data_IF_768741374597
#
_entry.id   IF_768741374597
#
_cell.length_a   1.000
_cell.length_b   1.000
_cell.length_c   1.000
_cell.angle_alpha   90.00
_cell.angle_beta   90.00
_cell.angle_gamma   90.00
#
_symmetry.space_group_name_H-M   'P 1'
#
loop_
_entity.id
_entity.type
_entity.pdbx_description
1 polymer ?
#
# COMPACT_ATOMS: atom_id res chain seq x y z
N UNK A 1 22.70 16.77 4.15
CA UNK A 1 21.27 16.87 3.37
C UNK A 1 20.53 15.40 3.07
N UNK A 2 19.79 14.91 4.00
CA UNK A 2 18.90 13.70 3.94
C UNK A 2 17.94 13.45 2.89
N UNK A 3 18.11 13.84 1.15
CA UNK A 3 17.22 13.22 0.64
C UNK A 3 16.13 11.67 1.25
N UNK A 4 14.66 12.36 1.21
CA UNK A 4 13.95 11.03 1.13
C UNK A 4 14.28 9.86 0.37
N UNK A 5 14.48 9.16 1.03
CA UNK A 5 14.84 7.47 0.43
C UNK A 5 13.53 6.99 -0.29
N UNK A 6 13.60 6.57 -1.66
CA UNK A 6 12.17 5.46 -1.73
C UNK A 6 12.14 4.36 -0.97
N UNK A 7 11.13 4.69 0.22
CA UNK A 7 10.61 3.61 1.07
C UNK A 7 10.13 2.31 0.49
N UNK A 8 10.02 2.50 -0.71
CA UNK A 8 9.53 1.40 -1.18
C UNK A 8 10.06 0.05 -1.07
N UNK A 9 9.46 -0.91 -0.25
CA UNK A 9 10.20 -2.20 -0.21
C UNK A 9 9.67 -2.95 -1.69
N UNK A 10 10.57 -4.17 -1.77
CA UNK A 10 9.78 -5.13 -3.21
C UNK A 10 11.08 -6.38 -2.75
N UNK A 11 9.91 -7.19 -3.63
CA UNK A 11 11.22 -8.37 -3.61
C UNK A 11 10.30 -9.02 -5.30
N UNK A 12 11.59 -9.40 -5.99
CA UNK A 12 11.90 -10.04 -7.62
C UNK A 12 12.10 -11.92 -7.66
N UNK A 13 11.61 -12.51 -7.89
CA UNK A 13 12.28 -13.51 -8.17
C UNK A 13 12.56 -13.83 -9.85
N UNK A 14 13.74 -14.35 -9.75
CA UNK A 14 14.19 -15.12 -11.83
C UNK A 14 14.27 -16.39 -11.36
N UNK A 15 15.29 -16.52 -12.68
CA UNK A 15 15.77 -17.73 -12.87
C UNK A 15 16.90 -18.14 -11.94
N UNK A 16 16.84 -19.56 -12.05
CA UNK A 16 17.58 -20.48 -11.50
C UNK A 16 18.05 -19.65 -9.99
N UNK A 17 16.93 -19.71 -9.47
CA UNK A 17 17.30 -19.46 -7.65
C UNK A 17 17.42 -17.82 -7.64
N UNK A 18 17.28 -17.49 -8.62
CA UNK A 18 17.86 -15.58 -8.66
C UNK A 18 16.67 -14.98 -7.68
N UNK A 19 17.12 -14.13 -7.12
CA UNK A 19 15.93 -12.83 -6.03
C UNK A 19 16.92 -11.92 -6.41
N UNK A 20 15.92 -10.29 -6.11
CA UNK A 20 16.50 -8.82 -5.72
C UNK A 20 15.56 -8.98 -4.32
N UNK A 21 15.87 -8.12 -3.40
CA UNK A 21 14.62 -7.68 -2.73
C UNK A 21 15.80 -6.29 -2.01
N UNK A 22 14.76 -5.14 -1.88
CA UNK A 22 14.57 -4.19 -0.99
C UNK A 22 13.70 -4.20 -0.05
N UNK A 23 14.08 -3.82 1.34
CA UNK A 23 13.60 -4.13 2.65
C UNK A 23 14.28 -2.89 3.18
N UNK A 24 13.63 -2.53 4.65
CA UNK A 24 14.40 -1.01 5.55
C UNK A 24 15.60 -2.14 6.26
N UNK A 25 16.22 -3.46 6.05
CA UNK A 25 17.52 -3.91 6.48
C UNK A 25 18.19 -3.60 5.39
N UNK A 26 17.84 -3.06 4.01
CA UNK A 26 19.13 -2.74 2.72
C UNK A 26 18.37 -3.73 1.96
N UNK A 27 19.79 -3.49 0.46
CA UNK A 27 19.41 -5.02 -0.78
C UNK A 27 19.94 -5.83 -0.57
N UNK A 28 19.22 -6.69 -1.26
CA UNK A 28 19.46 -8.28 -0.78
C UNK A 28 19.38 -8.70 -2.11
N UNK A 29 19.99 -9.62 -2.45
CA UNK A 29 19.84 -10.61 -4.30
C UNK A 29 20.63 -11.76 -3.94
N UNK A 30 20.66 -12.88 -5.07
CA UNK A 30 21.22 -13.79 -5.04
C UNK A 30 21.15 -13.94 -6.37
N UNK A 31 22.30 -14.85 -7.16
CA UNK A 31 22.17 -15.53 -8.79
C UNK A 31 21.89 -14.51 -9.75
N UNK A 32 22.43 -12.82 -9.52
CA UNK A 32 21.98 -12.12 -10.31
C UNK A 32 22.37 -12.69 -11.81
N UNK A 33 21.32 -11.83 -12.57
CA UNK A 33 22.36 -11.36 -13.91
C UNK A 33 23.76 -11.28 -13.91
N UNK A 34 24.57 -11.49 -14.73
CA UNK A 34 26.24 -10.41 -14.69
C UNK A 34 26.26 -8.98 -14.68
N UNK A 35 25.30 -8.82 -15.77
CA UNK A 35 25.13 -6.80 -16.44
C UNK A 35 24.83 -6.13 -15.24
N UNK A 36 23.42 -7.08 -14.13
CA UNK A 36 22.72 -6.52 -13.26
C UNK A 36 24.03 -6.47 -12.39
N UNK A 37 24.82 -7.53 -11.78
CA UNK A 37 25.74 -7.13 -10.50
C UNK A 37 26.86 -6.68 -10.58
N UNK A 38 27.61 -6.63 -11.98
CA UNK A 38 27.88 -5.18 -12.37
C UNK A 38 27.52 -4.23 -12.17
N UNK A 39 26.23 -3.31 -12.34
CA UNK A 39 25.87 -2.76 -12.54
C UNK A 39 25.54 -2.02 -10.76
N UNK A 40 25.29 -2.99 -10.24
CA UNK A 40 25.10 -2.83 -8.32
C UNK A 40 26.60 -2.89 -7.72
N UNK A 41 27.32 -3.40 -8.53
CA UNK A 41 28.50 -3.76 -7.75
C UNK A 41 29.46 -2.45 -8.40
N UNK A 42 29.54 -2.08 -9.39
CA UNK A 42 29.89 -0.65 -10.31
C UNK A 42 29.95 0.32 -9.24
N UNK A 43 29.64 1.03 -8.55
CA UNK A 43 29.00 2.31 -7.33
C UNK A 43 28.52 2.80 -8.79
N UNK A 44 28.35 2.96 -9.37
CA UNK A 44 27.37 4.24 -10.34
C UNK A 44 25.72 4.03 -9.82
N UNK A 45 25.43 3.40 -9.28
CA UNK A 45 23.57 3.17 -8.39
C UNK A 45 24.38 3.60 -6.91
N UNK A 46 23.47 4.51 -6.46
CA UNK A 46 23.70 4.93 -5.10
C UNK A 46 22.02 4.30 -4.44
N UNK A 47 21.38 4.48 -4.99
CA UNK A 47 19.44 3.69 -4.31
C UNK A 47 18.94 3.19 -5.38
N UNK A 48 18.51 2.22 -4.87
CA UNK A 48 17.35 1.33 -5.70
C UNK A 48 15.91 1.71 -5.17
N UNK A 49 15.65 1.99 -6.53
CA UNK A 49 13.70 2.63 -6.03
C UNK A 49 13.24 1.26 -6.54
N UNK A 50 13.21 0.47 -7.28
CA UNK A 50 12.49 -1.09 -7.94
C UNK A 50 13.44 -1.61 -8.83
N UNK A 51 13.00 -3.07 -8.85
CA UNK A 51 13.71 -3.72 -9.59
C UNK A 51 12.76 -5.28 -10.16
N UNK A 52 12.85 -5.88 -11.23
CA UNK A 52 12.10 -6.50 -11.69
C UNK A 52 13.14 -7.28 -12.26
N UNK A 53 13.04 -8.86 -11.58
CA UNK A 53 13.16 -9.96 -12.96
C UNK A 53 13.06 -10.80 -13.76
N UNK A 54 12.94 -10.82 -15.12
CA UNK A 54 12.09 -11.74 -15.56
C UNK A 54 11.89 -13.37 -16.03
N UNK A 55 11.34 -13.75 -16.80
CA UNK A 55 11.60 -15.38 -16.53
C UNK A 55 12.97 -16.01 -17.49
N UNK A 56 13.89 -15.00 -17.88
CA UNK A 56 14.71 -15.35 -18.33
C UNK A 56 16.27 -14.31 -17.91
N UNK A 57 16.99 -15.18 -17.71
CA UNK A 57 18.32 -14.23 -17.27
C UNK A 57 18.65 -13.26 -17.47
N UNK A 58 18.79 -12.60 -19.10
CA UNK A 58 19.02 -11.29 -18.91
C UNK A 58 17.91 -10.37 -19.72
N UNK A 59 16.45 -11.13 -18.68
CA UNK A 59 15.40 -9.97 -19.06
C UNK A 59 15.33 -9.31 -17.24
N UNK A 60 16.11 -7.86 -17.10
CA UNK A 60 15.76 -7.21 -15.86
C UNK A 60 15.33 -5.37 -16.38
N UNK A 61 14.46 -5.04 -15.47
CA UNK A 61 14.76 -3.44 -15.31
C UNK A 61 14.81 -3.51 -13.61
N UNK A 62 15.61 -2.01 -13.82
CA UNK A 62 16.30 -1.28 -12.50
C UNK A 62 15.54 -0.06 -12.45
N UNK A 63 14.97 1.08 -11.77
CA UNK A 63 14.93 1.76 -11.91
C UNK A 63 15.80 2.47 -10.45
N UNK A 64 16.57 3.22 -10.35
CA UNK A 64 17.43 3.61 -9.21
C UNK A 64 17.97 4.76 -9.45
N UNK A 65 18.71 5.67 -8.57
CA UNK A 65 19.37 6.89 -7.96
C UNK A 65 20.93 6.52 -9.05
N UNK A 66 21.62 6.90 -9.40
CA UNK A 66 22.86 6.98 -9.75
C UNK A 66 23.71 7.37 -8.80
N UNK A 67 25.15 8.11 -8.84
CA UNK A 67 26.21 8.02 -7.70
C UNK A 67 25.77 9.99 -8.25
N UNK A 68 25.48 10.45 -8.80
CA UNK A 68 25.34 11.82 -9.74
C UNK A 68 23.96 12.27 -8.49
N UNK A 69 22.88 11.40 -8.38
CA UNK A 69 21.64 11.64 -7.52
C UNK A 69 21.08 11.95 -8.39
N UNK A 70 20.93 11.55 -9.86
CA UNK A 70 19.87 11.61 -10.82
C UNK A 70 19.19 10.20 -11.10
N UNK A 71 17.99 10.37 -11.38
CA UNK A 71 16.96 8.87 -11.49
C UNK A 71 17.58 8.26 -12.90
N UNK A 72 17.56 6.86 -12.67
CA UNK A 72 18.18 6.13 -13.77
C UNK A 72 17.02 5.03 -13.97
N UNK A 73 16.75 5.00 -15.17
CA UNK A 73 16.21 3.73 -15.50
C UNK A 73 17.28 2.89 -16.12
N UNK A 74 17.58 1.49 -16.11
CA UNK A 74 18.16 0.60 -16.92
C UNK A 74 17.75 -0.92 -16.96
N UNK A 75 18.19 -1.73 -18.03
CA UNK A 75 17.24 -2.94 -18.07
C UNK A 75 18.27 -3.91 -19.01
N UNK A 76 18.31 -4.72 -18.53
CA UNK A 76 18.56 -6.30 -19.41
C UNK A 76 18.49 -6.50 -21.02
N UNK A 77 19.29 -7.10 -21.59
CA UNK A 77 19.50 -7.14 -23.30
C UNK A 77 18.42 -8.24 -23.53
N UNK A 78 17.34 -8.83 -22.84
CA UNK A 78 16.20 -9.62 -23.07
C UNK A 78 15.24 -9.46 -22.50
N UNK A 79 14.86 -7.70 -22.14
CA UNK A 79 13.33 -7.72 -21.96
C UNK A 79 12.86 -7.83 -23.08
N UNK A 80 11.19 -7.51 -23.55
CA UNK A 80 10.32 -7.62 -24.82
C UNK A 80 10.38 -6.39 -25.52
N UNK A 81 11.08 -6.88 -26.52
CA UNK A 81 11.43 -5.46 -27.43
C UNK A 81 10.37 -4.33 -27.52
N UNK A 82 8.93 -4.80 -27.25
CA UNK A 82 7.75 -3.62 -27.45
C UNK A 82 7.90 -2.94 -26.04
N UNK A 83 8.36 -3.10 -24.86
CA UNK A 83 9.09 -2.60 -23.75
C UNK A 83 10.48 -1.83 -23.81
N UNK A 84 11.28 -2.55 -24.77
CA UNK A 84 12.07 -1.38 -24.75
C UNK A 84 11.63 -0.31 -25.69
N UNK A 85 11.09 0.12 -26.35
CA UNK A 85 10.81 1.05 -27.18
C UNK A 85 9.80 1.51 -26.63
N UNK A 86 9.10 1.04 -25.27
CA UNK A 86 8.25 2.15 -24.15
C UNK A 86 9.42 2.66 -23.42
N UNK A 87 10.46 1.79 -22.65
CA UNK A 87 11.09 2.30 -21.80
C UNK A 87 12.51 3.56 -22.05
N UNK A 88 12.52 2.83 -23.69
CA UNK A 88 13.58 4.20 -24.08
C UNK A 88 12.70 6.00 -24.32
N UNK A 89 11.72 5.57 -24.31
CA UNK A 89 10.51 7.04 -24.70
C UNK A 89 10.15 7.22 -23.26
N UNK A 90 10.43 6.72 -22.08
CA UNK A 90 9.69 7.02 -20.61
C UNK A 90 10.69 7.79 -19.62
N UNK A 91 10.10 8.89 -19.06
CA UNK A 91 10.93 9.66 -17.92
C UNK A 91 11.45 8.50 -16.67
N UNK A 92 12.66 9.01 -15.95
CA UNK A 92 12.80 8.30 -14.66
C UNK A 92 12.33 8.83 -13.68
N UNK A 93 11.96 7.42 -12.81
CA UNK A 93 10.67 7.96 -11.94
C UNK A 93 11.13 6.98 -10.77
N UNK A 94 11.14 7.28 -9.58
CA UNK A 94 11.27 6.11 -8.19
C UNK A 94 10.05 5.68 -8.15
N UNK A 95 8.71 6.25 -8.56
CA UNK A 95 7.35 5.66 -8.67
C UNK A 95 6.82 4.66 -10.31
N UNK A 96 7.72 4.45 -10.83
CA UNK A 96 7.91 3.66 -12.07
C UNK A 96 7.56 2.54 -11.20
N UNK A 97 7.06 1.40 -11.57
CA UNK A 97 6.73 0.12 -11.37
C UNK A 97 6.59 -0.63 -12.64
N UNK A 98 7.17 -2.30 -13.14
CA UNK A 98 7.38 -3.16 -14.04
C UNK A 98 7.37 -4.24 -12.95
N UNK A 99 6.28 -5.21 -14.13
CA UNK A 99 6.25 -6.71 -13.60
C UNK A 99 6.81 -7.85 -14.92
N UNK A 100 7.59 -8.61 -14.91
CA UNK A 100 7.80 -9.09 -15.92
C UNK A 100 8.19 -10.65 -16.07
N UNK A 101 6.85 -11.35 -16.87
CA UNK A 101 6.64 -12.33 -16.57
C UNK A 101 6.38 -13.63 -17.67
N UNK A 102 6.13 -14.49 -17.56
CA UNK A 102 6.40 -15.44 -18.98
C UNK A 102 5.92 -15.20 -20.21
N UNK A 103 6.02 -15.78 -21.37
CA UNK A 103 5.62 -15.53 -22.69
C UNK A 103 6.03 -14.04 -23.15
N UNK A 104 6.96 -13.49 -22.98
CA UNK A 104 7.43 -11.76 -23.48
C UNK A 104 6.45 -11.36 -22.51
N UNK A 105 5.40 -11.46 -21.52
CA UNK A 105 4.82 -10.81 -21.26
C UNK A 105 4.70 -9.43 -19.90
N UNK A 106 4.49 -8.84 -20.07
CA UNK A 106 5.10 -7.38 -19.20
C UNK A 106 3.49 -6.69 -18.86
N UNK A 107 4.24 -5.35 -17.71
CA UNK A 107 2.91 -4.69 -17.25
C UNK A 107 4.17 -3.82 -16.84
N UNK A 108 4.11 -2.30 -16.84
CA UNK A 108 4.71 -1.02 -16.85
C UNK A 108 4.04 -0.30 -16.33
N UNK A 109 3.73 0.23 -14.91
CA UNK A 109 2.48 1.18 -14.35
C UNK A 109 3.35 2.42 -13.56
N UNK A 110 2.74 3.90 -13.81
CA UNK A 110 2.89 4.77 -12.87
C UNK A 110 1.48 5.86 -12.70
N UNK A 111 1.29 6.46 -12.21
CA UNK A 111 0.23 7.32 -11.79
C UNK A 111 -0.08 8.17 -13.12
N UNK A 112 0.81 8.12 -14.32
CA UNK A 112 0.75 8.70 -15.62
C UNK A 112 1.03 8.17 -16.65
N UNK A 113 1.56 6.67 -16.26
CA UNK A 113 1.82 5.54 -17.31
C UNK A 113 1.09 4.57 -17.21
N UNK A 114 0.24 3.82 -18.16
CA UNK A 114 0.33 2.22 -18.30
C UNK A 114 0.63 1.23 -19.60
N UNK A 115 1.26 0.22 -19.44
CA UNK A 115 1.62 0.07 -20.35
C UNK A 115 1.52 -1.66 -20.57
N UNK A 116 1.25 -2.33 -21.06
CA UNK A 116 1.15 -3.90 -20.85
C UNK A 116 1.60 -4.66 -22.29
N UNK A 117 1.50 -5.91 -22.41
CA UNK A 117 1.60 -6.78 -23.38
C UNK A 117 1.82 -8.14 -23.35
N UNK A 118 0.43 -9.07 -23.66
CA UNK A 118 0.85 -10.47 -23.68
C UNK A 118 0.65 -10.71 -21.70
N UNK A 119 -0.32 -10.17 -21.26
CA UNK A 119 -0.72 -10.90 -20.13
C UNK A 119 -1.73 -11.97 -20.01
N UNK A 120 -1.83 -13.00 -19.50
CA UNK A 120 -2.56 -14.00 -19.41
C UNK A 120 -4.15 -13.34 -19.34
N UNK A 121 -5.18 -13.98 -20.43
CA UNK A 121 -6.46 -13.21 -20.48
C UNK A 121 -7.26 -12.63 -20.06
N UNK A 122 -7.10 -13.24 -18.81
CA UNK A 122 -8.07 -13.02 -17.44
C UNK A 122 -7.79 -12.21 -16.62
N UNK A 123 -5.97 -11.69 -16.54
CA UNK A 123 -5.87 -10.54 -16.18
C UNK A 123 -5.55 -9.57 -16.70
N UNK A 124 -5.65 -9.34 -18.11
CA UNK A 124 -5.87 -8.24 -19.21
C UNK A 124 -7.26 -7.76 -19.37
N UNK A 125 -8.02 -9.14 -18.92
CA UNK A 125 -9.53 -8.31 -18.61
C UNK A 125 -9.86 -7.96 -17.39
N UNK A 126 -9.53 -7.79 -16.54
CA UNK A 126 -9.53 -7.42 -15.16
C UNK A 126 -8.04 -6.04 -15.45
N UNK A 127 -7.22 -6.26 -15.85
CA UNK A 127 -6.99 -4.41 -15.72
C UNK A 127 -7.53 -3.69 -16.69
N UNK A 128 -8.05 -4.33 -18.20
CA UNK A 128 -8.81 -3.58 -18.87
C UNK A 128 -9.85 -2.96 -18.62
N UNK A 129 -10.55 -4.10 -17.73
CA UNK A 129 -11.88 -3.28 -16.52
C UNK A 129 -11.67 -2.23 -15.55
N UNK A 130 -10.41 -1.97 -15.17
CA UNK A 130 -10.13 -1.33 -14.46
C UNK A 130 -10.21 0.09 -15.33
N UNK A 131 -9.88 0.69 -16.56
CA UNK A 131 -10.12 1.73 -17.18
C UNK A 131 -11.07 1.95 -17.60
N UNK A 132 -11.25 3.54 -17.98
CA UNK A 132 -11.92 3.87 -18.75
C UNK A 132 -11.58 4.95 -19.86
N UNK A 133 -12.47 5.52 -21.32
CA UNK A 133 -12.35 6.34 -21.53
C UNK A 133 -11.78 7.48 -21.29
N UNK A 134 -11.64 7.89 -19.71
CA UNK A 134 -11.60 9.39 -19.13
C UNK A 134 -10.08 8.99 -18.08
N UNK A 135 -9.76 7.25 -17.52
CA UNK A 135 -9.16 7.41 -16.90
C UNK A 135 -9.05 5.84 -16.03
N UNK A 136 -9.16 5.72 -14.77
CA UNK A 136 -9.23 4.95 -13.54
C UNK A 136 -10.62 4.47 -13.07
N UNK A 137 -11.20 3.80 -13.94
CA UNK A 137 -12.87 3.18 -12.94
C UNK A 137 -12.25 2.53 -11.29
N UNK A 138 -10.62 2.00 -11.19
CA UNK A 138 -11.46 1.58 -9.79
C UNK A 138 -9.93 2.07 -9.03
N UNK A 139 -9.01 3.06 -9.77
CA UNK A 139 -7.55 2.79 -9.43
C UNK A 139 -6.68 2.59 -10.15
N UNK A 140 -5.40 3.00 -10.29
CA UNK A 140 -3.83 2.52 -10.89
C UNK A 140 -3.93 1.40 -10.41
N UNK A 141 -3.16 -0.04 -10.80
CA UNK A 141 -2.60 -1.02 -10.47
C UNK A 141 -2.07 -0.99 -9.24
N UNK A 142 -2.34 -1.18 -7.82
CA UNK A 142 -1.05 -0.98 -6.54
C UNK A 142 -0.11 -2.09 -6.63
N UNK A 143 -1.13 -3.51 -7.16
CA UNK A 143 -0.06 -4.49 -7.16
C UNK A 143 -0.71 -5.59 -8.57
N UNK A 144 0.35 -5.79 -9.01
CA UNK A 144 -0.40 -6.82 -10.21
C UNK A 144 1.21 -7.85 -10.12
N UNK A 145 0.70 -9.58 -10.56
CA UNK A 145 2.26 -10.55 -10.88
C UNK A 145 1.39 -11.84 -11.08
N UNK A 146 2.20 -12.02 -11.54
CA UNK A 146 1.60 -13.58 -12.31
C UNK A 146 3.09 -14.36 -12.34
N UNK A 147 2.71 -15.74 -12.23
CA UNK A 147 3.14 -16.91 -12.65
C UNK A 147 3.27 -17.56 -14.08
N UNK A 148 3.39 -19.04 -14.07
CA UNK A 148 3.25 -19.93 -15.24
C UNK A 148 1.95 -20.55 -14.37
N UNK A 149 1.19 -21.11 -15.58
CA UNK A 149 0.20 -21.85 -15.90
C UNK A 149 -1.32 -20.20 -15.25
N UNK A 150 -0.91 -19.41 -16.01
CA UNK A 150 -1.99 -18.33 -15.94
C UNK A 150 -2.42 -18.01 -14.42
N UNK A 151 -1.64 -18.40 -13.21
CA UNK A 151 -1.24 -17.96 -12.19
C UNK A 151 -1.28 -16.47 -11.81
N UNK A 152 -2.15 -16.00 -11.17
CA UNK A 152 -2.19 -14.14 -11.13
C UNK A 152 -2.82 -13.70 -9.85
N UNK A 153 -2.08 -12.36 -9.23
CA UNK A 153 -3.01 -11.62 -8.41
C UNK A 153 -2.57 -10.61 -8.74
N UNK A 154 -3.79 -9.53 -8.60
CA UNK A 154 -3.82 -8.26 -9.56
C UNK A 154 -5.00 -7.32 -8.26
N UNK A 155 -4.61 -6.21 -7.82
CA UNK A 155 -5.32 -5.66 -6.87
C UNK A 155 -4.98 -3.81 -7.08
N UNK A 156 -5.97 -3.15 -7.23
CA UNK A 156 -6.12 -1.76 -7.86
C UNK A 156 -5.90 -0.93 -6.41
N UNK A 157 -5.65 0.51 -6.87
CA UNK A 157 -5.03 1.29 -5.74
C UNK A 157 -6.65 1.42 -5.16
N UNK A 158 -7.79 1.00 -5.29
CA UNK A 158 -8.98 1.04 -4.84
C UNK A 158 -9.34 0.15 -4.16
N UNK A 159 -8.75 -1.07 -4.33
CA UNK A 159 -8.91 -1.87 -3.29
C UNK A 159 -9.86 -3.49 -4.34
N UNK A 160 -10.00 -3.00 -5.63
CA UNK A 160 -10.75 -4.08 -6.70
C UNK A 160 -9.48 -5.33 -6.55
N UNK A 161 -10.00 -6.49 -6.11
CA UNK A 161 -8.66 -7.39 -6.65
C UNK A 161 -9.32 -8.39 -7.09
N UNK A 162 -8.53 -9.04 -7.84
CA UNK A 162 -8.24 -9.91 -8.68
C UNK A 162 -7.49 -11.16 -9.12
N UNK A 163 -7.56 -12.59 -8.49
CA UNK A 163 -6.68 -13.08 -9.06
C UNK A 163 -7.48 -14.64 -9.39
N UNK A 164 -6.44 -15.47 -10.11
CA UNK A 164 -6.18 -17.10 -10.26
C UNK A 164 -5.38 -18.12 -9.54
N UNK A 165 -5.54 -18.76 -9.59
CA UNK A 165 -4.64 -19.83 -8.85
C UNK A 165 -4.07 -21.13 -8.88
N UNK A 166 -3.53 -20.53 -10.66
CA UNK A 166 -3.33 -21.18 -11.79
C UNK A 166 -4.13 -22.16 -12.41
N UNK A 167 -3.50 -23.47 -13.32
CA UNK A 167 -4.26 -24.44 -13.88
C UNK A 167 -3.62 -25.74 -13.15
N UNK A 168 -4.73 -26.96 -12.62
CA UNK A 168 -4.46 -27.88 -12.29
C UNK A 168 -3.49 -27.91 -11.27
N UNK A 169 -3.60 -27.55 -10.23
CA UNK A 169 -3.14 -28.05 -8.80
C UNK A 169 -1.86 -27.21 -9.00
N UNK A 170 -1.24 -26.33 -10.12
CA UNK A 170 0.18 -26.10 -9.98
C UNK A 170 0.62 -25.30 -8.76
N UNK A 171 -0.57 -24.49 -7.90
CA UNK A 171 -0.16 -23.82 -7.68
C UNK A 171 -0.45 -23.99 -5.94
N UNK A 172 -0.32 -25.15 -5.54
CA UNK A 172 -1.00 -25.87 -4.17
C UNK A 172 -0.99 -24.64 -3.09
N UNK A 173 0.48 -24.23 -2.11
CA UNK A 173 0.46 -23.98 -1.49
C UNK A 173 0.30 -22.14 -1.49
N UNK A 174 0.01 -21.62 -2.66
CA UNK A 174 -0.69 -20.30 -2.92
C UNK A 174 -2.20 -20.28 -2.71
N UNK A 175 -2.75 -21.67 -3.12
CA UNK A 175 -4.25 -21.89 -3.19
C UNK A 175 -4.94 -21.86 -1.64
N UNK A 176 -3.86 -22.66 -0.62
CA UNK A 176 -3.94 -23.29 0.38
C UNK A 176 -4.18 -21.84 0.98
N UNK A 177 -3.07 -20.82 1.25
CA UNK A 177 -2.78 -19.49 1.59
C UNK A 177 -4.20 -18.51 1.56
N UNK A 178 -4.27 -18.21 0.28
CA UNK A 178 -5.39 -17.80 -0.18
C UNK A 178 -7.07 -18.01 0.19
N UNK A 179 -6.97 -19.84 0.51
CA UNK A 179 -8.24 -19.95 0.83
C UNK A 179 -8.47 -19.63 2.44
N UNK A 180 -7.15 -20.11 3.09
CA UNK A 180 -7.55 -19.70 4.85
C UNK A 180 -7.62 -18.28 4.87
N UNK A 181 -6.72 -17.15 4.26
CA UNK A 181 -6.77 -15.78 4.00
C UNK A 181 -8.36 -15.26 3.99
N UNK A 182 -9.15 -16.09 2.95
CA UNK A 182 -10.73 -16.17 2.82
C UNK A 182 -11.37 -16.92 4.07
N UNK A 183 -11.35 -17.71 4.50
CA UNK A 183 -11.57 -18.09 5.68
C UNK A 183 -11.47 -17.71 7.01
N UNK A 184 -10.61 -16.74 7.30
CA UNK A 184 -10.40 -15.87 7.82
C UNK A 184 -11.25 -14.83 8.54
N UNK A 185 -11.97 -15.09 9.86
CA UNK A 185 -12.86 -14.06 10.22
C UNK A 185 -12.41 -12.53 10.05
N UNK A 186 -12.95 -12.09 9.36
CA UNK A 186 -12.79 -9.89 9.07
C UNK A 186 -11.68 -9.58 8.02
N UNK A 187 -11.16 -11.02 7.49
CA UNK A 187 -9.88 -10.23 6.88
C UNK A 187 -10.30 -9.51 5.26
N UNK A 188 -9.64 -8.57 4.95
CA UNK A 188 -9.96 -7.58 3.96
C UNK A 188 -8.54 -7.91 2.69
N UNK A 189 -9.06 -8.02 1.99
CA UNK A 189 -7.83 -8.08 0.42
C UNK A 189 -6.69 -6.58 0.67
N UNK A 190 -7.88 -5.52 1.60
CA UNK A 190 -6.69 -4.45 1.28
C UNK A 190 -5.68 -4.39 2.17
N UNK A 191 -6.32 -5.34 3.80
CA UNK A 191 -4.77 -5.95 4.55
C UNK A 191 -3.40 -6.33 4.18
N UNK A 192 -3.52 -6.78 2.71
CA UNK A 192 -2.64 -7.18 2.08
C UNK A 192 -1.40 -5.80 1.73
N UNK A 193 -0.60 -5.91 1.87
CA UNK A 193 0.62 -4.61 1.56
C UNK A 193 1.57 -5.27 -0.01
N UNK A 194 1.60 -6.62 0.16
CA UNK A 194 2.80 -7.15 -0.59
C UNK A 194 2.83 -8.12 -1.04
N UNK A 195 2.07 -9.18 -2.63
CA UNK A 195 2.55 -10.21 -3.08
C UNK A 195 3.21 -10.05 -4.43
N UNK A 196 3.68 -11.08 -4.52
CA UNK A 196 4.49 -11.47 -5.78
C UNK A 196 4.30 -12.88 -5.76
N UNK A 197 4.66 -13.37 -7.14
CA UNK A 197 4.17 -14.68 -7.71
C UNK A 197 6.03 -14.86 -8.26
N UNK A 198 6.45 -15.76 -8.43
CA UNK A 198 7.91 -16.08 -9.06
C UNK A 198 7.29 -16.65 -10.77
N UNK A 199 7.73 -15.23 -11.88
CA UNK A 199 7.44 -16.26 -13.11
C UNK A 199 7.92 -17.36 -13.36
N UNK A 200 8.45 -17.91 -13.19
CA UNK A 200 9.67 -18.79 -13.64
C UNK A 200 9.00 -20.05 -12.54
N UNK A 201 8.83 -20.26 -11.77
CA UNK A 201 8.48 -21.69 -10.27
C UNK A 201 6.89 -21.86 -10.20
N UNK A 202 6.09 -22.40 -10.19
CA UNK A 202 5.19 -22.53 -10.06
C UNK A 202 5.03 -23.01 -8.54
N UNK A 203 4.12 -22.12 -7.45
CA UNK A 203 4.09 -22.14 -6.29
C UNK A 203 5.10 -21.49 -5.40
N UNK A 204 6.09 -20.83 -5.85
CA UNK A 204 7.11 -19.87 -5.23
C UNK A 204 6.25 -18.36 -5.47
N UNK A 205 6.25 -18.03 -4.29
CA UNK A 205 6.06 -16.33 -3.54
C UNK A 205 5.61 -16.21 -2.51
N UNK A 206 5.74 -14.23 -2.05
CA UNK A 206 5.86 -14.16 -0.85
C UNK A 206 4.53 -13.46 -1.13
N UNK A 207 3.76 -13.16 0.12
CA UNK A 207 3.11 -12.46 0.70
C UNK A 207 2.52 -11.82 2.03
N UNK A 208 2.83 -10.27 2.43
CA UNK A 208 2.83 -10.03 3.77
C UNK A 208 1.83 -8.85 3.51
N UNK A 209 1.04 -8.67 5.20
CA UNK A 209 0.01 -8.48 5.30
C UNK A 209 0.53 -6.70 6.39
N UNK A 210 -0.43 -6.33 6.67
CA UNK A 210 -0.50 -4.57 7.07
C UNK A 210 0.05 -5.08 8.73
N UNK A 211 -0.42 -5.88 9.57
CA UNK A 211 -0.34 -6.15 10.64
C UNK A 211 1.49 -7.50 10.76
N UNK A 212 2.22 -7.03 9.48
CA UNK A 212 3.44 -8.25 9.70
C UNK A 212 3.08 -9.22 9.60
N UNK A 213 2.02 -10.35 9.42
CA UNK A 213 2.04 -11.53 8.97
C UNK A 213 2.12 -11.90 7.72
N UNK A 214 2.87 -12.65 7.17
CA UNK A 214 3.62 -13.04 6.00
C UNK A 214 2.82 -14.60 5.69
N UNK A 215 2.85 -15.20 4.52
CA UNK A 215 3.01 -16.48 3.64
C UNK A 215 4.11 -16.54 2.36
N UNK A 216 4.73 -17.34 2.15
CA UNK A 216 5.52 -17.83 1.50
C UNK A 216 6.08 -19.04 0.85
N UNK A 217 6.56 -19.52 0.04
CA UNK A 217 7.08 -20.38 -0.62
C UNK A 217 7.99 -20.45 -1.56
N UNK A 218 9.20 -20.85 -1.34
CA UNK A 218 10.44 -20.71 -1.76
C UNK A 218 11.28 -22.07 -2.18
N UNK A 219 11.83 -22.14 -2.37
CA UNK A 219 13.16 -23.22 -2.53
C UNK A 219 14.06 -22.85 -1.65
N UNK A 220 14.21 -24.45 -0.36
CA UNK A 220 14.50 -24.08 1.35
C UNK A 220 15.85 -23.36 0.87
N UNK A 221 17.09 -22.82 0.04
CA UNK A 221 18.00 -22.46 0.05
C UNK A 221 17.94 -21.13 0.18
N UNK A 222 16.88 -20.09 -0.49
CA UNK A 222 16.26 -19.36 -0.23
C UNK A 222 15.19 -18.83 0.90
N UNK A 223 15.04 -19.74 1.60
CA UNK A 223 13.91 -19.62 2.79
C UNK A 223 14.35 -18.39 4.06
N UNK A 224 15.80 -18.29 4.17
CA UNK A 224 16.50 -17.37 4.95
C UNK A 224 15.86 -15.84 4.41
N UNK A 225 16.13 -15.81 2.83
CA UNK A 225 16.03 -14.34 2.51
C UNK A 225 14.87 -13.69 2.54
N UNK A 226 13.91 -15.16 2.14
CA UNK A 226 12.15 -14.58 2.52
C UNK A 226 11.88 -14.65 3.41
N UNK A 227 11.93 -15.10 5.05
CA UNK A 227 12.07 -14.99 6.05
C UNK A 227 12.68 -13.67 6.44
N UNK A 228 14.19 -13.10 5.63
CA UNK A 228 14.63 -11.61 6.13
C UNK A 228 13.93 -10.56 5.81
N UNK A 229 13.42 -10.65 4.80
CA UNK A 229 12.63 -10.04 4.02
C UNK A 229 11.44 -9.37 4.33
N UNK A 230 10.30 -10.45 4.82
CA UNK A 230 9.10 -10.22 5.43
C UNK A 230 9.09 -9.67 6.93
N UNK A 231 10.18 -9.75 7.41
CA UNK A 231 10.51 -9.57 9.05
C UNK A 231 11.23 -8.05 9.07
N UNK A 232 11.52 -7.68 7.27
CA UNK A 232 12.60 -6.21 7.61
C UNK A 232 11.35 -5.41 6.31
N UNK A 233 10.35 -5.94 6.00
CA UNK A 233 9.66 -5.32 5.03
C UNK A 233 8.88 -4.24 5.73
N UNK A 234 8.28 -3.72 6.74
CA UNK A 234 8.01 -2.50 7.52
C UNK A 234 9.17 -1.90 8.31
N UNK A 235 9.10 -0.89 8.37
CA UNK A 235 10.27 -0.20 9.29
C UNK A 235 9.63 -0.20 10.70
N UNK A 236 10.03 -1.34 11.47
CA UNK A 236 9.55 -1.04 12.83
C UNK A 236 10.90 0.31 13.20
N UNK A 237 9.98 1.16 13.33
CA UNK A 237 10.34 2.06 14.19
C UNK A 237 11.18 1.33 15.22
N UNK A 238 12.25 0.98 15.05
CA UNK A 238 13.48 0.78 16.48
C UNK A 238 13.69 1.80 17.54
N UNK A 239 12.83 2.07 17.95
CA UNK A 239 12.77 2.97 19.37
C UNK A 239 13.98 2.42 20.09
N UNK A 240 15.68 3.51 19.18
CA UNK A 240 16.85 3.90 19.38
C UNK A 240 16.17 3.93 21.32
N UNK A 241 16.34 3.07 22.41
CA UNK A 241 16.60 3.78 23.57
C UNK A 241 18.36 3.93 23.47
N UNK A 242 18.08 5.55 23.56
CA UNK A 242 19.54 6.10 23.60
C UNK A 242 19.89 5.99 24.85
N UNK A 243 20.72 5.09 25.58
CA UNK A 243 21.54 5.24 26.51
C UNK A 243 21.42 6.85 27.18
N UNK A 244 21.29 7.02 28.24
CA UNK A 244 21.36 8.44 28.67
C UNK A 244 22.84 8.54 29.34
N UNK A 245 23.37 9.16 28.57
CA UNK A 245 24.92 10.06 28.82
C UNK A 245 24.78 11.90 29.09
N UNK A 246 24.53 11.73 30.54
CA UNK A 246 24.19 12.82 31.05
C UNK A 246 25.41 13.29 30.96
N UNK A 247 25.60 14.82 29.74
CA UNK A 247 26.67 15.90 30.31
C UNK A 247 26.23 17.14 29.87
N UNK A 248 26.56 18.00 30.60
CA UNK A 248 25.97 19.56 30.71
C UNK A 248 27.45 20.67 30.36
N UNK A 249 27.20 21.34 29.41
CA UNK A 249 27.35 22.77 29.13
C UNK A 249 27.04 23.34 28.41
N UNK A 250 27.07 24.65 28.55
CA UNK A 250 25.77 26.02 28.07
C UNK A 250 26.72 26.62 26.99
N UNK A 251 26.05 26.92 25.71
CA UNK A 251 26.18 27.92 25.38
C UNK A 251 24.72 29.00 24.80
N UNK A 252 24.70 30.23 24.71
CA UNK A 252 23.66 30.76 24.05
C UNK A 252 23.62 31.19 22.61
N UNK A 253 21.85 31.71 22.36
CA UNK A 253 22.11 31.36 21.17
C UNK A 253 22.03 32.88 20.23
N UNK A 254 21.44 31.84 18.91
CA UNK A 254 21.81 33.30 17.87
C UNK A 254 20.54 32.52 16.60
N UNK A 255 19.25 33.43 16.47
CA UNK A 255 18.09 32.44 15.97
C UNK A 255 17.91 33.12 14.26
N UNK A 256 17.24 31.72 13.66
CA UNK A 256 16.75 31.54 12.53
C UNK A 256 15.89 30.20 13.16
N UNK A 257 14.51 30.67 13.35
CA UNK A 257 13.75 29.37 13.39
C UNK A 257 13.42 28.61 12.83
N UNK A 258 14.59 27.83 11.90
CA UNK A 258 13.63 26.49 11.16
C UNK A 258 13.20 25.41 12.27
N UNK A 259 11.66 25.67 12.14
CA UNK A 259 10.72 25.08 12.60
C UNK A 259 10.95 23.19 12.34
N UNK A 260 11.95 23.13 13.28
CA UNK A 260 11.92 21.52 13.61
C UNK A 260 10.33 20.80 14.01
N UNK A 261 10.27 20.37 12.74
CA UNK A 261 8.81 19.68 13.03
C UNK A 261 8.68 18.52 14.28
N UNK A 262 8.04 19.54 15.43
CA UNK A 262 7.97 18.97 16.65
C UNK A 262 7.41 17.49 16.54
N UNK A 263 8.00 16.40 17.06
CA UNK A 263 7.10 14.96 17.37
C UNK A 263 5.62 15.47 17.82
N UNK A 264 4.75 14.69 17.33
CA UNK A 264 3.57 15.00 17.89
C UNK A 264 3.45 14.31 19.27
N UNK A 265 2.44 15.43 20.06
CA UNK A 265 1.93 15.59 21.61
C UNK A 265 1.66 13.78 22.04
N UNK A 266 2.25 13.33 22.20
CA UNK A 266 1.52 11.85 22.90
C UNK A 266 0.07 11.42 23.55
N UNK A 267 -0.33 12.65 23.70
CA UNK A 267 -1.41 13.16 24.24
C UNK A 267 -2.75 12.92 23.00
N UNK A 268 -2.36 13.80 21.63
CA UNK A 268 -3.12 14.38 20.58
C UNK A 268 -2.85 12.81 19.31
N UNK A 269 -1.19 11.99 19.58
CA UNK A 269 -1.80 10.81 19.12
C UNK A 269 -2.32 9.58 19.39
N UNK A 270 -2.68 9.85 20.80
CA UNK A 270 -3.76 8.89 21.63
C UNK A 270 -4.95 9.39 20.95
N UNK A 271 -5.26 10.67 20.84
CA UNK A 271 -6.55 10.93 20.24
C UNK A 271 -6.87 10.87 18.73
N UNK A 272 -6.17 10.97 18.13
CA UNK A 272 -5.94 10.31 16.66
C UNK A 272 -5.97 8.81 16.43
N UNK A 273 -4.88 7.74 17.35
CA UNK A 273 -5.60 6.54 17.25
C UNK A 273 -7.01 6.11 17.48
N UNK A 274 -7.47 6.46 18.38
CA UNK A 274 -8.52 6.23 19.22
C UNK A 274 -9.95 6.74 17.77
N UNK A 275 -10.13 7.83 17.11
CA UNK A 275 -10.39 8.40 16.52
C UNK A 275 -10.06 7.83 15.33
N UNK A 276 -9.27 7.21 14.38
CA UNK A 276 -9.10 6.79 13.19
C UNK A 276 -9.58 5.07 13.64
N UNK A 277 -9.45 4.20 15.06
CA UNK A 277 -10.05 2.84 15.10
C UNK A 277 -11.79 2.86 14.96
N UNK A 278 -12.42 4.53 15.59
CA UNK A 278 -13.75 4.25 15.63
C UNK A 278 -14.30 4.24 14.42
N UNK A 279 -13.71 5.63 13.55
CA UNK A 279 -14.18 5.58 12.39
C UNK A 279 -13.89 4.38 11.33
N UNK A 280 -12.56 3.71 11.56
CA UNK A 280 -12.08 2.81 10.65
C UNK A 280 -13.48 1.47 10.83
N UNK A 281 -13.85 0.94 12.37
CA UNK A 281 -14.72 0.60 12.64
C UNK A 281 -16.20 1.13 11.86
N UNK A 282 -16.79 1.86 12.36
CA UNK A 282 -18.00 2.52 11.38
C UNK A 282 -17.83 2.20 10.11
N UNK A 283 -16.25 2.51 8.77
CA UNK A 283 -16.95 2.33 7.29
C UNK A 283 -16.80 0.76 7.79
N UNK A 284 -16.58 -0.03 8.32
CA UNK A 284 -15.97 -1.75 7.88
C UNK A 284 -17.67 -2.08 7.86
N UNK A 285 -18.19 -1.49 8.87
CA UNK A 285 -19.61 -1.91 9.85
C UNK A 285 -20.60 -1.79 8.74
N UNK A 286 -20.26 -0.53 7.94
CA UNK A 286 -20.91 0.10 6.86
C UNK A 286 -20.89 -0.36 5.19
N UNK A 287 -19.44 -0.77 4.62
CA UNK A 287 -19.23 -1.21 4.08
C UNK A 287 -19.50 -2.86 3.66
N UNK A 288 -19.42 -3.47 5.16
CA UNK A 288 -20.25 -4.79 5.36
C UNK A 288 -22.00 -5.09 5.02
N UNK A 289 -22.45 -3.96 5.61
CA UNK A 289 -24.14 -3.98 5.07
C UNK A 289 -24.42 -3.40 3.36
N UNK A 290 -23.22 -2.10 3.06
CA UNK A 290 -23.41 -1.50 1.86
C UNK A 290 -23.62 -2.94 1.02
N UNK A 291 -22.74 -3.84 1.48
CA UNK A 291 -22.49 -5.03 0.07
C UNK A 291 -23.50 -6.18 -0.27
N UNK A 292 -24.97 -5.30 -0.18
CA UNK A 292 -26.19 -6.26 -0.04
C UNK A 292 -26.46 -7.41 -1.44
N UNK A 293 -25.28 -7.80 -1.74
CA UNK A 293 -25.53 -8.90 -2.47
C UNK A 293 -25.48 -10.31 -1.36
N UNK A 294 -26.59 -11.00 -1.13
CA UNK A 294 -26.45 -12.30 -0.48
C UNK A 294 -25.02 -12.93 -1.20
N UNK A 295 -24.62 -13.56 -0.24
CA UNK A 295 -23.73 -14.43 -0.28
C UNK A 295 -24.45 -15.29 -0.75
N UNK A 296 -24.83 -15.59 -2.41
CA UNK A 296 -24.61 -17.22 -2.68
C UNK A 296 -24.84 -18.42 -1.52
N UNK A 297 -25.67 -19.04 -0.75
CA UNK A 297 -25.44 -19.91 0.19
C UNK A 297 -24.36 -20.83 -0.04
N UNK A 298 -23.44 -21.35 0.75
CA UNK A 298 -22.35 -22.81 -0.30
C UNK A 298 -23.78 -23.42 -0.36
N UNK A 299 -24.08 -24.68 -1.09
CA UNK A 299 -25.07 -25.55 -1.53
C UNK A 299 -23.81 -26.78 -0.65
N UNK A 300 -24.14 -26.89 0.41
CA UNK A 300 -24.07 -28.22 1.41
C UNK A 300 -23.94 -29.42 0.36
N UNK A 301 -22.38 -30.01 -0.31
CA UNK A 301 -22.28 -31.13 -0.94
C UNK A 301 -22.19 -32.11 0.44
N UNK A 302 -23.30 -33.08 0.79
CA UNK A 302 -23.22 -33.71 1.57
C UNK A 302 -22.22 -34.84 1.21
N UNK A 303 -20.30 -35.12 1.46
CA UNK A 303 -19.69 -35.92 1.22
C UNK A 303 -19.53 -36.82 2.32
N UNK A 304 -20.78 -38.07 2.16
CA UNK A 304 -20.80 -38.86 2.85
C UNK A 304 -19.41 -40.25 2.97
N UNK A 305 -18.75 -39.66 4.16
CA UNK A 305 -17.70 -40.68 4.65
C UNK A 305 -17.32 -40.89 5.90
N UNK A 306 -17.85 -42.13 6.00
CA UNK A 306 -17.56 -42.92 7.95
C UNK A 306 -16.28 -42.81 8.18
N UNK A 307 -16.37 -42.30 9.74
CA UNK A 307 -15.07 -42.68 10.40
C UNK A 307 -15.15 -42.17 12.05
N UNK A 308 -15.79 -42.71 12.75
CA UNK A 308 -15.79 -42.56 14.64
C UNK A 308 -14.48 -42.05 14.85
N UNK A 309 -14.72 -41.30 15.77
CA UNK A 309 -13.93 -41.35 16.72
C UNK A 309 -14.23 -39.89 17.83
N UNK A 310 -13.80 -40.35 19.53
CA UNK A 310 -14.79 -39.50 20.30
C UNK A 310 -14.18 -38.44 20.42
N UNK A 311 -15.07 -37.26 21.29
CA UNK A 311 -14.64 -36.66 22.52
C UNK A 311 -13.82 -36.00 22.73
N UNK A 312 -14.04 -34.67 23.49
CA UNK A 312 -13.18 -33.84 24.40
C UNK A 312 -13.54 -32.29 24.25
N UNK A 313 -14.46 -32.32 25.35
CA UNK A 313 -15.35 -30.71 25.53
C UNK A 313 -14.93 -29.90 25.69
N UNK A 314 -14.81 -28.49 25.20
CA UNK A 314 -14.38 -27.63 24.69
C UNK A 314 -15.49 -26.41 25.75
N UNK A 315 -14.94 -25.45 26.73
CA UNK A 315 -15.91 -24.65 27.35
C UNK A 315 -16.55 -23.08 26.51
N UNK A 316 -17.42 -22.88 26.72
CA UNK A 316 -18.18 -21.81 26.31
C UNK A 316 -17.13 -20.68 26.27
N UNK A 317 -16.91 -20.05 25.00
CA UNK A 317 -16.45 -18.69 25.05
C UNK A 317 -17.52 -17.50 24.89
N UNK A 318 -17.66 -16.61 25.82
CA UNK A 318 -18.65 -15.57 26.20
C UNK A 318 -18.76 -14.49 24.70
N UNK A 319 -20.07 -15.16 23.63
CA UNK A 319 -19.84 -14.62 22.38
C UNK A 319 -20.59 -12.71 23.13
N UNK A 320 -19.86 -12.30 22.84
CA UNK A 320 -20.58 -10.69 22.40
C UNK A 320 -21.11 -10.57 21.77
N UNK A 321 -22.72 -9.90 22.37
CA UNK A 321 -23.87 -10.02 21.34
C UNK A 321 -23.19 -9.43 19.92
N UNK A 322 -23.41 -9.88 18.74
CA UNK A 322 -23.04 -9.39 17.36
C UNK A 322 -23.83 -8.57 16.82
N UNK A 323 -23.75 -6.68 17.18
CA UNK A 323 -23.95 -5.87 16.49
C UNK A 323 -24.61 -6.45 14.99
N UNK A 324 -25.76 -5.97 14.39
CA UNK A 324 -25.95 -6.38 12.72
C UNK A 324 -24.38 -5.21 12.14
N UNK A 325 -23.85 -5.63 11.16
CA UNK A 325 -23.59 -4.80 10.30
C UNK A 325 -24.62 -3.89 10.08
N UNK A 326 -24.80 -2.07 10.10
CA UNK A 326 -25.53 -1.10 10.03
C UNK A 326 -24.80 0.11 8.65
N UNK A 327 -25.36 0.49 8.21
CA UNK A 327 -25.15 1.35 7.48
C UNK A 327 -25.00 3.19 8.37
N UNK A 328 -23.85 3.99 7.55
CA UNK A 328 -23.57 4.91 8.37
C UNK A 328 -25.16 5.92 8.66
N UNK A 329 -25.23 6.26 9.98
CA UNK A 329 -26.05 7.48 9.67
C UNK A 329 -25.82 8.16 10.58
N UNK A 330 -24.56 8.43 10.86
CA UNK A 330 -23.81 10.12 11.36
C UNK A 330 -22.58 10.01 11.03
N UNK A 331 -21.68 11.12 11.08
CA UNK A 331 -20.15 11.24 10.55
C UNK A 331 -19.50 11.19 11.72
N UNK A 332 -18.43 10.42 11.23
CA UNK A 332 -17.15 10.23 12.30
C UNK A 332 -16.47 11.71 12.51
N UNK A 333 -17.20 12.50 13.43
CA UNK A 333 -16.56 13.59 14.04
C UNK A 333 -15.30 13.97 14.16
N UNK A 334 -14.84 15.18 14.76
CA UNK A 334 -13.29 15.08 15.25
C UNK A 334 -13.52 15.34 16.39
N UNK A 335 -12.44 14.79 17.46
CA UNK A 335 -12.49 15.09 18.23
C UNK A 335 -12.71 16.82 19.05
N UNK A 336 -13.65 16.86 19.78
CA UNK A 336 -13.88 18.53 20.13
C UNK A 336 -12.68 18.85 20.90
N UNK A 337 -11.78 18.25 21.32
CA UNK A 337 -10.50 18.43 22.55
C UNK A 337 -9.21 18.99 21.10
N UNK A 338 -9.51 18.64 20.01
CA UNK A 338 -8.75 18.93 19.04
C UNK A 338 -9.13 20.07 18.00
N UNK A 339 -10.59 20.32 18.27
CA UNK A 339 -10.93 21.31 17.22
C UNK A 339 -11.44 22.87 18.04
N UNK A 340 -9.73 22.94 18.45
CA UNK A 340 -9.56 24.20 19.15
C UNK A 340 -9.24 25.46 18.81
N UNK A 341 -9.11 25.51 17.26
CA UNK A 341 -8.41 26.70 16.46
C UNK A 341 -9.44 27.52 16.57
N UNK A 342 -9.34 28.74 16.96
CA UNK A 342 -9.98 29.79 17.51
C UNK A 342 -10.04 31.24 16.86
N UNK A 343 -9.13 31.32 15.11
CA UNK A 343 -9.36 32.15 14.49
C UNK A 343 -10.71 32.58 13.85
N UNK A 344 -11.02 33.66 14.18
CA UNK A 344 -12.32 34.38 13.61
C UNK A 344 -13.02 33.53 12.09
N UNK A 345 -12.38 33.63 11.31
CA UNK A 345 -13.14 33.29 10.30
C UNK A 345 -13.03 31.30 10.55
N UNK A 346 -12.27 30.39 10.96
CA UNK A 346 -12.09 29.36 11.57
C UNK A 346 -13.85 28.95 12.26
N UNK A 347 -13.99 29.83 13.50
CA UNK A 347 -15.14 30.23 14.12
C UNK A 347 -16.07 30.34 13.38
N UNK A 348 -16.44 31.27 12.29
CA UNK A 348 -17.57 31.36 11.42
C UNK A 348 -18.03 29.99 10.73
N UNK A 349 -17.10 28.74 10.34
CA UNK A 349 -17.13 27.64 9.25
C UNK A 349 -17.33 26.84 10.22
N UNK A 350 -16.89 26.66 11.58
CA UNK A 350 -17.18 25.60 12.34
C UNK A 350 -18.82 25.92 13.07
N UNK A 351 -19.32 26.92 12.98
CA UNK A 351 -20.79 27.48 13.93
C UNK A 351 -21.66 27.05 12.67
N UNK A 352 -21.76 26.78 11.63
CA UNK A 352 -22.42 26.57 10.24
C UNK A 352 -23.37 25.46 10.60
N UNK A 353 -24.55 25.49 10.54
CA UNK A 353 -25.47 24.20 11.22
C UNK A 353 -25.17 23.05 9.88
N UNK A 354 -24.81 21.54 10.16
CA UNK A 354 -24.72 20.88 9.25
C UNK A 354 -23.51 20.89 8.33
N UNK A 355 -22.49 21.12 9.42
CA UNK A 355 -20.97 21.21 8.92
C UNK A 355 -20.30 20.07 9.59
N UNK A 356 -19.28 20.06 9.34
CA UNK A 356 -17.95 18.79 9.89
C UNK A 356 -17.75 19.72 11.27
N UNK A 357 -17.96 20.74 11.75
CA UNK A 357 -17.71 20.95 13.01
C UNK A 357 -16.10 21.09 13.11
N UNK A 358 -15.12 21.29 11.95
CA UNK A 358 -13.42 21.38 11.98
C UNK A 358 -13.23 22.37 11.03
N UNK A 359 -12.09 23.33 11.17
CA UNK A 359 -11.27 23.55 9.62
C UNK A 359 -10.04 22.93 9.44
N UNK A 360 -9.48 23.23 8.67
CA UNK A 360 -8.31 23.08 7.99
C UNK A 360 -7.31 23.14 9.33
N UNK A 361 -6.98 23.88 9.92
CA UNK A 361 -5.99 23.79 11.07
C UNK A 361 -6.23 22.41 11.86
N UNK A 362 -7.81 22.73 12.17
CA UNK A 362 -7.93 21.46 13.27
C UNK A 362 -7.79 19.72 12.53
N UNK A 363 -8.07 19.94 11.40
CA UNK A 363 -8.10 18.54 10.58
C UNK A 363 -6.28 18.40 10.37
N UNK A 364 -5.64 19.38 10.09
CA UNK A 364 -3.99 19.44 9.55
C UNK A 364 -3.40 18.56 10.97
N UNK A 365 -3.57 19.18 12.37
CA UNK A 365 -3.50 19.14 13.38
C UNK A 365 -4.18 17.51 14.09
N UNK A 366 -5.11 16.94 13.94
CA UNK A 366 -5.41 15.58 13.98
C UNK A 366 -4.45 15.00 13.14
N UNK A 367 -4.52 15.24 11.65
CA UNK A 367 -3.51 14.00 10.85
C UNK A 367 -2.11 14.30 11.00
N UNK A 368 -1.39 14.90 11.41
CA UNK A 368 0.16 14.83 12.10
C UNK A 368 0.40 14.90 12.69
N UNK A 369 -0.61 14.38 14.09
CA UNK A 369 -0.40 13.34 15.10
C UNK A 369 -0.83 11.54 14.62
N UNK A 370 -1.23 11.52 13.53
CA UNK A 370 -0.96 10.21 12.95
C UNK A 370 0.64 9.83 12.90
N UNK A 371 1.63 10.78 12.99
CA UNK A 371 2.78 10.31 12.25
C UNK A 371 3.34 10.07 11.16
N UNK A 372 2.21 10.24 9.94
CA UNK A 372 2.30 9.56 8.68
C UNK A 372 2.29 10.37 7.71
N UNK A 373 1.93 11.59 8.32
CA UNK A 373 1.06 13.23 7.99
C UNK A 373 2.43 13.61 6.75
N UNK A 374 2.22 13.16 5.16
CA UNK A 374 3.12 13.52 3.68
C UNK A 374 2.28 13.47 2.67
N UNK A 375 2.50 13.85 1.67
CA UNK A 375 1.99 14.37 0.21
C UNK A 375 0.98 12.85 0.10
N UNK A 376 2.03 11.80 -0.11
CA UNK A 376 1.31 10.08 -0.79
C UNK A 376 0.00 9.85 0.29
N UNK A 377 0.52 10.05 1.97
CA UNK A 377 -0.97 9.70 2.67
C UNK A 377 -2.18 10.90 3.04
N UNK A 378 -2.11 11.90 2.64
CA UNK A 378 -2.86 12.43 2.80
C UNK A 378 -3.74 12.61 1.37
N UNK A 379 -3.35 12.28 -0.31
CA UNK A 379 -3.74 11.60 -1.18
C UNK A 379 -4.75 10.85 -0.83
N UNK A 380 -4.20 9.48 0.03
CA UNK A 380 -4.70 8.31 0.24
C UNK A 380 -5.73 8.64 0.97
N UNK A 381 -5.68 9.21 2.47
CA UNK A 381 -6.64 9.48 3.35
C UNK A 381 -7.83 10.34 2.42
N UNK A 382 -7.73 11.33 1.89
CA UNK A 382 -8.54 12.29 1.24
C UNK A 382 -9.46 11.21 0.39
N UNK A 383 -9.25 10.28 -0.36
CA UNK A 383 -10.06 9.36 -1.15
C UNK A 383 -11.13 8.69 -0.15
N UNK A 384 -10.74 8.09 1.02
CA UNK A 384 -11.78 7.54 2.22
C UNK A 384 -13.08 8.66 2.17
N UNK A 385 -12.44 9.86 2.12
CA UNK A 385 -13.76 11.19 1.72
C UNK A 385 -14.26 11.26 1.56
N UNK A 386 -14.21 10.56 -0.44
CA UNK A 386 -14.95 11.01 -1.02
C UNK A 386 -16.31 10.73 -0.92
N UNK A 387 -17.15 12.04 -1.37
CA UNK A 387 -18.26 12.06 -1.61
C UNK A 387 -19.26 10.99 -1.92
N UNK A 388 -19.28 10.70 -3.44
CA UNK A 388 -19.64 9.47 -3.83
C UNK A 388 -19.58 8.00 -3.09
N UNK A 389 -18.11 7.61 -2.79
CA UNK A 389 -17.99 6.52 -1.87
C UNK A 389 -18.27 6.38 -0.98
N UNK A 390 -17.98 7.69 0.11
CA UNK A 390 -19.17 7.85 1.37
C UNK A 390 -20.55 8.03 1.35
N UNK A 391 -21.40 8.54 0.40
CA UNK A 391 -22.76 7.76 0.28
C UNK A 391 -23.33 6.77 -0.23
N UNK A 392 -22.18 5.70 -0.65
CA UNK A 392 -22.74 4.54 -0.79
C UNK A 392 -22.45 3.75 0.63
N UNK A 393 -21.75 4.28 1.57
CA UNK A 393 -21.91 3.86 2.99
C UNK A 393 -22.57 4.43 3.87
N UNK A 394 -22.88 5.24 3.33
CA UNK A 394 -24.57 5.78 4.26
C UNK A 394 -26.20 4.98 4.30
N UNK A 395 -26.98 5.28 5.61
CA UNK A 395 -28.49 5.31 5.26
C UNK A 395 -28.60 6.08 4.32
N UNK A 396 -30.12 5.19 3.43
CA UNK A 396 -30.80 6.21 2.31
C UNK A 396 -31.08 7.80 3.29
N UNK A 397 -31.60 7.67 4.05
CA UNK A 397 -32.08 8.84 4.77
C UNK A 397 -31.25 9.65 5.16
N UNK A 398 -30.06 9.27 5.45
CA UNK A 398 -28.73 10.41 5.60
C UNK A 398 -27.68 10.73 4.85
N UNK A 399 -28.10 10.01 3.50
CA UNK A 399 -27.23 9.86 2.60
C UNK A 399 -26.86 11.53 1.73
N UNK A 400 -27.55 12.21 1.69
CA UNK A 400 -27.10 13.60 1.24
C UNK A 400 -26.56 14.34 2.32
N UNK A 401 -27.14 14.16 3.09
CA UNK A 401 -26.20 14.79 4.47
C UNK A 401 -24.83 13.99 4.63
N UNK A 402 -24.73 12.73 4.88
CA UNK A 402 -23.22 12.26 4.63
C UNK A 402 -22.63 12.44 3.67
N UNK A 403 -22.78 12.77 2.40
CA UNK A 403 -22.07 13.19 0.83
C UNK A 403 -21.78 14.63 1.27
N UNK A 404 -22.31 15.29 2.10
CA UNK A 404 -22.08 17.23 2.29
C UNK A 404 -20.80 17.10 3.05
N UNK A 405 -20.90 16.16 4.27
CA UNK A 405 -20.08 16.46 5.56
C UNK A 405 -19.19 15.66 4.93
N UNK A 406 -18.79 14.84 4.16
CA UNK A 406 -17.98 13.91 3.46
C UNK A 406 -17.09 15.18 2.54
N UNK A 407 -18.13 15.81 1.76
CA UNK A 407 -17.26 16.49 0.57
C UNK A 407 -16.62 17.80 1.57
N UNK A 408 -17.06 18.47 2.66
CA UNK A 408 -16.28 19.44 3.14
C UNK A 408 -14.94 18.69 3.55
N UNK A 409 -14.86 17.46 4.39
CA UNK A 409 -13.55 16.70 4.72
C UNK A 409 -12.53 16.81 3.60
N UNK A 410 -12.99 16.15 2.62
CA UNK A 410 -12.54 15.79 0.77
C UNK A 410 -11.79 17.53 0.51
N UNK A 411 -12.70 18.46 0.82
CA UNK A 411 -12.41 20.00 0.54
C UNK A 411 -11.48 20.34 1.49
N UNK A 412 -11.20 20.30 2.58
CA UNK A 412 -10.16 20.31 3.51
C UNK A 412 -9.06 19.92 3.39
N UNK A 413 -8.65 18.64 3.25
CA UNK A 413 -7.52 17.70 2.81
C UNK A 413 -7.32 18.00 1.52
N UNK A 414 -8.01 18.54 0.24
CA UNK A 414 -7.36 18.88 -1.04
C UNK A 414 -6.14 19.88 -0.48
N UNK A 415 -6.84 21.13 0.61
CA UNK A 415 -6.03 22.39 0.75
C UNK A 415 -4.83 21.91 1.19
N UNK A 416 -4.84 20.86 2.09
CA UNK A 416 -4.07 20.44 2.57
C UNK A 416 -2.61 20.02 1.76
N UNK A 417 -2.93 19.18 0.93
CA UNK A 417 -2.12 18.66 -0.29
C UNK A 417 -1.79 19.93 -1.14
N UNK A 418 -2.51 20.79 -1.37
CA UNK A 418 -1.42 22.28 -2.02
C UNK A 418 -0.81 22.77 -1.13
N UNK A 419 -0.79 22.88 0.40
CA UNK A 419 -0.04 23.73 1.28
C UNK A 419 1.59 22.62 1.02
N UNK A 420 1.00 21.42 1.08
CA UNK A 420 2.54 20.43 1.43
C UNK A 420 3.32 20.92 -0.42
N UNK A 421 2.77 20.78 -0.94
CA UNK A 421 3.10 20.81 -2.34
C UNK A 421 4.00 22.37 -2.68
N UNK A 422 3.12 23.35 -1.90
CA UNK A 422 4.19 24.65 -2.11
C UNK A 422 4.79 24.96 -1.31
N UNK A 423 5.25 24.13 -0.14
CA UNK A 423 6.66 24.25 0.45
C UNK A 423 7.44 22.88 -0.05
N UNK A 424 7.18 22.12 -0.72
CA UNK A 424 7.89 21.61 -1.38
C UNK A 424 9.07 22.06 -2.63
N UNK A 425 8.14 23.26 -3.22
CA UNK A 425 8.62 23.86 -4.36
C UNK A 425 9.34 25.26 -3.98
N UNK A 426 9.62 25.71 -2.62
CA UNK A 426 10.19 27.24 -2.09
C UNK A 426 11.70 26.59 -1.85
N UNK A 427 11.62 25.11 -1.43
CA UNK A 427 12.92 24.72 -0.64
C UNK A 427 14.18 24.51 -1.88
N UNK A 428 13.69 24.22 -3.36
CA UNK A 428 14.62 23.62 -3.82
C UNK A 428 15.25 24.96 -5.09
N UNK A 429 14.73 26.22 -4.64
CA UNK A 429 14.79 27.13 -5.66
C UNK A 429 16.07 28.58 -5.30
N UNK A 430 16.60 28.26 -4.16
CA UNK A 430 17.07 29.08 -3.48
C UNK A 430 18.62 29.26 -2.83
N UNK A 431 19.60 28.54 -3.68
CA UNK A 431 20.62 28.57 -3.62
C UNK A 431 21.31 28.64 -5.30
N UNK A 432 21.73 29.59 -5.63
CA UNK A 432 22.10 29.68 -6.92
C UNK A 432 22.34 31.48 -6.70
N UNK A 433 22.99 32.24 -5.99
CA UNK A 433 24.01 33.19 -5.95
C UNK A 433 24.88 33.19 -5.34
#
# INVERSE_FOLDING_TARGET
MSGTASNASFFSFGPNDSYISKSFAGLNYRNLPSSLQDLLLGRSVSEVHWAALGPITESWILSSKDSSGRNSLQWGSSIPSRLQSILTKTWHSPHLRAFLGPDDSFIIWHPELIRWANLPPSLEDAVQSWLTPSGWRVGPPRIVTWGPEGAFFAMSEYGDVVYRLGDVDAWEIYKETVEEWKAEKGFLWSDLTFITLDPTSSDQFIAIRNDGTWAGSIDDVNEEALETFALNFFARAKKKSKPSTSQSSGQMPNGTDKSTEAKPDAATQALYEKWSTEAAVMFAAASAAAGGSKPKAPRKLQVRSQSSSSDASRPPLHRTPSASPKLLSMFPYLPNTITTCNLTACTILKSEPDSIHACQHDVEKLLRASGLYSYEWLRQERLRWHPDRFGRLCDEEWRETGKKLAGEMFKLMSVLIEDLKLHQGEGSGSRGV
#
